data_IF_352485616719
#
_entry.id   IF_352485616719
#
_cell.length_a   1.000
_cell.length_b   1.000
_cell.length_c   1.000
_cell.angle_alpha   90.00
_cell.angle_beta   90.00
_cell.angle_gamma   90.00
#
_symmetry.space_group_name_H-M   'P 1'
#
loop_
_entity.id
_entity.type
_entity.pdbx_description
1 polymer ?
#
# COMPACT_ATOMS: atom_id res chain seq x y z
N UNK A 1 41.99 -40.73 30.76
CA UNK A 1 41.86 -39.34 29.55
C UNK A 1 40.63 -39.19 28.78
N UNK A 2 40.34 -40.52 27.65
CA UNK A 2 39.42 -40.72 26.69
C UNK A 2 37.82 -39.97 27.45
N UNK A 3 37.48 -40.57 28.50
CA UNK A 3 36.43 -39.83 29.19
C UNK A 3 36.16 -38.50 29.53
N UNK A 4 37.31 -38.06 29.68
CA UNK A 4 37.37 -36.47 29.96
C UNK A 4 37.52 -35.46 28.67
N UNK A 5 37.70 -36.36 27.51
CA UNK A 5 37.46 -35.78 26.33
C UNK A 5 35.83 -35.85 25.82
N UNK A 6 35.26 -37.16 25.93
CA UNK A 6 33.97 -37.57 25.40
C UNK A 6 33.07 -37.01 26.20
N UNK A 7 33.21 -35.96 27.49
CA UNK A 7 31.90 -35.83 27.99
C UNK A 7 32.23 -34.26 28.05
N UNK A 8 33.55 -33.40 27.73
CA UNK A 8 33.40 -32.38 26.81
C UNK A 8 33.37 -31.92 25.74
N UNK A 9 33.26 -33.34 25.08
CA UNK A 9 32.46 -33.26 23.46
C UNK A 9 31.17 -33.05 23.36
N UNK A 10 30.56 -33.60 24.45
CA UNK A 10 29.38 -34.35 24.35
C UNK A 10 28.24 -32.73 25.45
N UNK A 11 29.25 -31.90 25.84
CA UNK A 11 28.56 -30.85 26.50
C UNK A 11 28.69 -29.71 25.10
N UNK A 12 30.05 -29.96 24.76
CA UNK A 12 29.79 -29.02 23.64
C UNK A 12 28.70 -29.20 22.41
N UNK A 13 28.35 -30.46 22.14
CA UNK A 13 27.20 -30.50 21.41
C UNK A 13 26.34 -30.32 21.71
N UNK A 14 25.88 -30.42 22.97
CA UNK A 14 24.55 -30.13 24.07
C UNK A 14 24.40 -28.50 23.91
N UNK A 15 25.09 -27.59 23.85
CA UNK A 15 25.35 -26.20 23.96
C UNK A 15 25.33 -25.65 22.24
N UNK A 16 25.91 -26.29 21.40
CA UNK A 16 25.70 -25.94 20.11
C UNK A 16 24.14 -26.34 19.69
N UNK A 17 23.87 -27.21 20.03
CA UNK A 17 22.29 -27.67 19.89
C UNK A 17 21.61 -26.70 20.53
N UNK A 18 21.64 -26.27 21.64
CA UNK A 18 20.96 -25.23 22.26
C UNK A 18 20.60 -24.05 21.90
N UNK A 19 22.30 -23.54 21.39
CA UNK A 19 22.27 -22.25 20.50
C UNK A 19 21.52 -22.15 19.15
N UNK A 20 21.70 -23.36 18.17
CA UNK A 20 21.33 -23.43 17.19
C UNK A 20 19.40 -23.36 17.17
N UNK A 21 19.13 -24.12 18.06
CA UNK A 21 17.66 -24.24 18.45
C UNK A 21 17.54 -22.55 18.35
N UNK A 22 18.11 -22.14 19.70
CA UNK A 22 17.34 -20.30 20.43
C UNK A 22 18.01 -19.36 19.11
N UNK A 23 18.71 -19.82 18.00
CA UNK A 23 19.17 -18.92 17.02
C UNK A 23 18.20 -18.94 16.33
N UNK A 24 17.42 -19.75 15.63
CA UNK A 24 16.45 -20.32 14.88
C UNK A 24 14.79 -19.79 15.84
N UNK A 25 14.80 -20.16 16.39
CA UNK A 25 13.31 -19.36 17.13
C UNK A 25 14.00 -18.19 16.61
N UNK A 26 14.10 -16.88 16.92
CA UNK A 26 14.70 -16.12 17.58
C UNK A 26 15.02 -14.96 15.80
N UNK A 27 15.25 -15.68 14.19
CA UNK A 27 15.22 -15.59 13.29
C UNK A 27 13.47 -15.64 12.90
N UNK A 28 13.26 -16.88 13.71
CA UNK A 28 11.39 -17.27 13.25
C UNK A 28 10.79 -15.71 13.64
N UNK A 29 10.49 -15.19 15.06
CA UNK A 29 10.00 -14.88 15.42
C UNK A 29 10.00 -13.05 14.89
N UNK A 30 11.48 -12.65 14.70
CA UNK A 30 11.20 -11.43 13.76
C UNK A 30 10.54 -11.48 12.83
N UNK A 31 10.75 -12.19 11.73
CA UNK A 31 9.89 -12.24 11.02
C UNK A 31 8.93 -12.68 10.94
N UNK A 32 7.95 -12.96 11.92
CA UNK A 32 6.72 -12.99 12.68
C UNK A 32 6.23 -11.61 12.97
N UNK A 33 7.18 -11.08 13.66
CA UNK A 33 6.63 -9.82 14.11
C UNK A 33 6.81 -8.73 13.09
N UNK A 34 7.38 -8.66 11.79
CA UNK A 34 7.68 -8.03 11.14
C UNK A 34 6.64 -7.87 9.91
N UNK A 35 5.65 -9.18 9.62
CA UNK A 35 4.49 -9.65 9.00
C UNK A 35 3.54 -8.96 9.81
N UNK A 36 3.05 -9.04 11.08
CA UNK A 36 2.71 -8.40 11.69
C UNK A 36 2.06 -7.11 11.70
N UNK A 37 3.46 -6.14 11.93
CA UNK A 37 3.71 -4.63 11.73
C UNK A 37 2.98 -4.31 10.18
N UNK A 38 3.43 -4.98 9.22
CA UNK A 38 3.26 -4.70 7.96
C UNK A 38 1.55 -4.94 7.82
N UNK A 39 0.96 -5.90 8.30
CA UNK A 39 -0.26 -6.33 8.40
C UNK A 39 -1.37 -5.13 9.06
N UNK A 40 -0.46 -4.71 9.79
CA UNK A 40 -1.04 -3.70 11.20
C UNK A 40 -1.23 -2.40 9.99
N UNK A 41 0.02 -1.70 9.22
CA UNK A 41 -0.11 -1.08 8.32
C UNK A 41 -0.83 -0.67 7.13
N UNK A 42 -1.20 -1.93 6.78
CA UNK A 42 -2.32 -2.20 6.03
C UNK A 42 -3.38 -2.28 6.07
N UNK A 43 -3.63 -2.68 7.39
CA UNK A 43 -5.10 -2.38 8.23
C UNK A 43 -6.06 -0.85 8.28
N UNK A 44 -4.42 0.11 8.51
CA UNK A 44 -4.95 1.07 8.84
C UNK A 44 -5.25 1.74 7.11
N UNK A 45 -4.31 1.53 6.60
CA UNK A 45 -5.15 1.68 5.43
C UNK A 45 -6.00 2.07 4.89
N UNK A 46 -6.09 0.37 4.68
CA UNK A 46 -7.99 -0.06 4.52
C UNK A 46 -8.85 0.53 5.23
N UNK A 47 -9.22 0.38 6.62
CA UNK A 47 -10.19 1.14 7.39
C UNK A 47 -10.28 2.59 6.80
N UNK A 48 -9.09 3.61 6.83
CA UNK A 48 -8.89 4.87 6.22
C UNK A 48 -10.02 4.32 4.76
N UNK A 49 -9.59 4.10 3.96
CA UNK A 49 -10.37 3.55 2.49
C UNK A 49 -11.45 3.01 2.76
N UNK A 50 -11.81 2.38 4.12
CA UNK A 50 -13.20 1.54 3.89
C UNK A 50 -14.02 2.75 4.42
N UNK A 51 -13.63 3.65 5.30
CA UNK A 51 -14.34 4.95 6.07
C UNK A 51 -14.58 5.74 4.83
N UNK A 52 -13.43 6.10 3.39
CA UNK A 52 -14.30 7.09 2.84
C UNK A 52 -15.01 6.41 1.85
N UNK A 53 -14.66 5.14 1.39
CA UNK A 53 -16.01 4.45 0.58
C UNK A 53 -17.23 4.42 0.66
N UNK A 54 -17.08 4.22 2.29
CA UNK A 54 -18.60 4.00 2.77
C UNK A 54 -19.40 5.80 3.37
N UNK A 55 -18.23 6.22 3.43
CA UNK A 55 -18.70 7.79 3.39
C UNK A 55 -20.41 8.21 2.55
N UNK A 56 -21.08 9.31 3.67
CA UNK A 56 -22.33 9.57 2.85
C UNK A 56 -22.43 10.70 1.85
N UNK A 57 -20.67 10.81 1.87
CA UNK A 57 -20.93 12.54 1.03
C UNK A 57 -20.64 12.53 -0.14
N UNK A 58 -21.19 12.79 -0.91
CA UNK A 58 -20.87 12.71 -2.62
C UNK A 58 -19.51 12.62 -3.10
N UNK A 59 -19.23 13.75 -2.54
CA UNK A 59 -17.40 13.90 -3.07
C UNK A 59 -16.90 13.77 -1.63
N UNK A 60 -15.53 13.10 -1.50
CA UNK A 60 -14.63 13.42 0.00
C UNK A 60 -13.38 12.91 -0.41
N UNK A 61 -12.31 12.75 0.40
CA UNK A 61 -10.98 13.18 0.30
C UNK A 61 -10.16 12.99 1.25
N UNK A 62 -9.14 11.76 0.90
CA UNK A 62 -8.13 11.86 2.60
C UNK A 62 -6.83 11.28 1.66
N UNK A 63 -6.11 11.86 2.79
CA UNK A 63 -4.32 11.58 2.70
C UNK A 63 -4.43 10.08 3.51
N UNK A 64 -3.08 9.05 3.30
CA UNK A 64 -2.52 8.06 4.10
C UNK A 64 -1.21 8.43 4.14
N UNK A 65 -0.36 8.48 4.86
CA UNK A 65 1.12 8.37 4.87
C UNK A 65 1.77 7.38 5.38
N UNK A 66 2.58 7.15 4.46
CA UNK A 66 3.44 5.28 4.42
C UNK A 66 5.02 5.83 5.07
N UNK A 67 5.09 5.55 6.63
CA UNK A 67 5.97 5.94 7.17
C UNK A 67 7.77 5.56 6.55
N UNK A 68 8.22 5.79 6.34
CA UNK A 68 9.53 5.61 5.68
C UNK A 68 10.37 4.04 6.02
N UNK A 69 10.10 3.78 7.43
CA UNK A 69 10.88 2.40 7.69
C UNK A 69 9.81 1.93 8.73
N UNK A 70 10.03 0.49 9.06
CA UNK A 70 8.96 0.21 10.39
C UNK A 70 10.37 -0.49 11.54
N UNK A 71 10.33 -0.27 12.95
CA UNK A 71 10.75 -0.73 13.89
C UNK A 71 10.55 -1.93 13.91
N UNK A 72 11.73 -2.93 13.91
CA UNK A 72 10.81 -4.43 13.88
C UNK A 72 11.90 -4.62 15.07
N UNK A 73 11.71 -5.03 17.04
CA UNK A 73 12.60 -5.78 17.38
C UNK A 73 14.06 -4.91 17.53
N UNK A 74 13.84 -3.79 17.25
CA UNK A 74 15.37 -2.70 17.31
C UNK A 74 15.62 -2.46 16.13
N UNK A 75 15.51 -2.93 14.77
CA UNK A 75 15.79 -3.61 13.62
C UNK A 75 15.48 -2.56 12.47
N UNK A 76 15.77 -1.92 11.53
CA UNK A 76 15.14 -1.03 10.71
C UNK A 76 15.03 -2.00 9.08
N UNK A 77 13.24 -2.12 8.80
CA UNK A 77 12.93 -2.76 8.02
C UNK A 77 12.31 -1.54 6.56
N UNK A 78 12.99 -1.90 5.27
CA UNK A 78 12.11 -1.08 4.76
C UNK A 78 11.41 -1.86 3.85
N UNK A 79 10.62 -1.21 3.36
CA UNK A 79 9.51 -2.13 2.44
C UNK A 79 8.64 -1.22 1.21
N UNK A 80 8.27 -1.85 0.33
CA UNK A 80 7.21 -1.07 -0.84
C UNK A 80 6.01 -1.80 -0.25
N UNK A 81 4.92 -0.98 -0.97
CA UNK A 81 3.31 -1.12 -0.87
C UNK A 81 3.02 -1.13 -2.51
N UNK A 82 2.44 -1.87 -2.34
CA UNK A 82 1.77 -2.57 -4.19
C UNK A 82 0.54 -2.22 -3.83
N UNK A 83 -0.92 -1.01 -4.77
CA UNK A 83 -1.82 -1.05 -4.82
C UNK A 83 -3.04 -1.54 -6.03
N UNK A 84 -3.35 -2.22 -5.98
CA UNK A 84 -3.67 -2.90 -7.15
C UNK A 84 -5.27 -3.10 -6.76
N UNK A 85 -6.23 -3.40 -8.19
CA UNK A 85 -7.15 -3.51 -8.18
C UNK A 85 -7.79 -5.51 -8.98
N UNK A 86 -8.98 -5.70 -8.53
CA UNK A 86 -9.18 -6.96 -8.73
C UNK A 86 -11.33 -6.65 -8.89
N UNK A 87 -11.39 -6.26 -10.56
CA UNK A 87 -13.05 -6.51 -10.73
C UNK A 87 -13.31 -8.12 -10.41
N UNK A 88 -14.30 -8.33 -9.91
CA UNK A 88 -15.26 -9.73 -9.99
C UNK A 88 -16.39 -9.92 -9.81
N UNK A 89 -17.34 -10.29 -10.64
CA UNK A 89 -18.44 -10.40 -11.10
C UNK A 89 -18.97 -11.63 -10.14
N UNK A 90 -19.79 -11.23 -9.02
CA UNK A 90 -20.55 -11.83 -8.34
C UNK A 90 -21.74 -11.75 -8.14
N UNK A 91 -23.09 -13.02 -8.53
CA UNK A 91 -24.50 -12.89 -8.78
C UNK A 91 -24.79 -11.36 -9.48
N UNK A 92 -24.24 -11.36 -10.56
CA UNK A 92 -24.37 -10.75 -11.90
C UNK A 92 -24.15 -8.94 -11.64
N UNK A 93 -23.65 -8.69 -10.03
CA UNK A 93 -22.76 -7.48 -10.01
C UNK A 93 -21.72 -7.86 -9.70
N UNK A 94 -20.91 -6.98 -10.26
CA UNK A 94 -19.51 -5.91 -10.72
C UNK A 94 -19.06 -5.35 -9.38
N UNK A 95 -18.18 -6.64 -8.45
CA UNK A 95 -17.38 -5.97 -7.27
C UNK A 95 -16.21 -6.01 -7.53
N UNK A 96 -15.41 -4.26 -7.22
CA UNK A 96 -14.11 -4.46 -6.93
C UNK A 96 -13.79 -4.73 -5.76
N UNK A 97 -12.71 -5.18 -5.69
CA UNK A 97 -11.67 -5.84 -4.70
C UNK A 97 -10.19 -4.68 -4.48
N UNK A 98 -9.90 -3.42 -3.91
CA UNK A 98 -8.84 -2.83 -4.25
C UNK A 98 -8.10 -3.24 -2.88
N UNK A 99 -6.51 -3.70 -3.48
CA UNK A 99 -5.95 -5.02 -2.62
C UNK A 99 -4.70 -3.86 -2.49
N UNK A 100 -4.41 -3.82 -1.18
CA UNK A 100 -3.04 -3.24 -0.99
C UNK A 100 -1.76 -4.70 -0.31
N UNK A 101 -0.79 -4.42 -1.12
CA UNK A 101 0.47 -6.02 -0.45
C UNK A 101 1.74 -5.37 0.17
N UNK A 102 2.11 -5.75 0.74
CA UNK A 102 3.61 -5.32 1.19
C UNK A 102 4.35 -5.99 1.16
N UNK A 103 5.62 -5.71 0.53
CA UNK A 103 6.90 -6.89 0.08
C UNK A 103 8.02 -6.07 0.90
N UNK A 104 9.32 -6.65 1.14
CA UNK A 104 10.30 -6.28 1.47
C UNK A 104 10.68 -5.36 0.23
N UNK A 105 11.65 -4.32 0.43
CA UNK A 105 12.09 -3.61 -0.55
C UNK A 105 13.10 -3.98 -1.69
N UNK A 106 13.61 -4.61 -1.08
CA UNK A 106 14.61 -5.27 -1.95
C UNK A 106 13.75 -6.43 -3.18
N UNK A 107 12.67 -6.59 -2.66
CA UNK A 107 11.62 -7.96 -3.86
C UNK A 107 11.47 -6.50 -4.79
N UNK A 108 12.35 -6.76 -6.12
CA UNK A 108 11.66 -5.90 -7.08
C UNK A 108 10.52 -6.58 -8.19
N UNK A 109 10.51 -7.79 -7.69
CA UNK A 109 9.61 -8.26 -8.87
C UNK A 109 8.13 -8.73 -8.31
N UNK A 110 8.43 -8.33 -6.82
CA UNK A 110 7.06 -8.48 -5.55
C UNK A 110 6.42 -9.88 -6.12
N UNK A 111 7.04 -10.63 -5.74
CA UNK A 111 6.68 -12.36 -5.94
C UNK A 111 6.25 -12.99 -4.25
N UNK A 112 7.03 -12.20 -3.31
CA UNK A 112 7.27 -12.66 -2.24
C UNK A 112 6.06 -11.42 -1.26
N UNK A 113 5.04 -11.61 -1.12
CA UNK A 113 4.17 -10.67 -0.59
C UNK A 113 4.52 -10.75 1.21
N UNK A 114 4.78 -10.04 1.77
CA UNK A 114 4.90 -10.19 3.02
C UNK A 114 3.34 -10.39 3.90
N UNK A 115 2.76 -9.20 3.63
CA UNK A 115 1.31 -8.89 4.10
C UNK A 115 0.24 -8.49 2.96
N UNK A 116 -0.70 -8.82 2.98
CA UNK A 116 -1.71 -8.69 2.35
C UNK A 116 -3.64 -8.12 2.90
N UNK A 117 -3.86 -7.09 2.23
CA UNK A 117 -4.85 -6.98 2.86
C UNK A 117 -5.99 -6.30 1.78
N UNK A 118 -7.25 -6.31 1.54
CA UNK A 118 -8.15 -6.29 0.97
C UNK A 118 -9.44 -5.57 1.32
N UNK A 119 -9.97 -4.39 0.26
CA UNK A 119 -11.42 -3.65 0.73
C UNK A 119 -12.04 -4.35 -0.14
N UNK A 120 -13.46 -4.86 -0.47
CA UNK A 120 -14.09 -4.95 -1.14
C UNK A 120 -15.12 -3.85 -1.44
N UNK A 121 -15.61 -2.92 -2.31
CA UNK A 121 -16.20 -2.24 -2.75
C UNK A 121 -17.12 -2.31 -3.83
N UNK A 122 -18.48 -1.75 -3.99
CA UNK A 122 -19.31 -1.30 -5.61
C UNK A 122 -18.77 0.06 -6.25
N UNK A 123 -17.93 0.69 -5.65
CA UNK A 123 -17.31 1.45 -6.25
C UNK A 123 -16.42 1.21 -7.71
N UNK A 124 -16.50 1.91 -8.57
CA UNK A 124 -15.25 2.03 -9.59
C UNK A 124 -14.01 2.25 -8.94
N UNK A 125 -13.07 1.58 -9.22
CA UNK A 125 -11.42 2.13 -8.55
C UNK A 125 -10.70 2.05 -9.63
N UNK A 126 -10.33 3.34 -9.57
CA UNK A 126 -8.99 4.11 -10.43
C UNK A 126 -7.77 4.29 -9.90
N UNK A 127 -6.61 3.28 -10.14
CA UNK A 127 -5.88 3.79 -10.19
C UNK A 127 -4.55 4.60 -11.04
N UNK A 128 -4.30 5.64 -10.49
CA UNK A 128 -3.24 6.39 -10.90
C UNK A 128 -1.06 5.85 -10.75
N UNK A 129 -0.53 5.67 -12.04
CA UNK A 129 0.67 5.22 -11.77
C UNK A 129 1.34 6.61 -11.16
N UNK A 130 2.25 5.40 -10.20
CA UNK A 130 3.26 6.53 -9.62
C UNK A 130 4.59 7.15 -10.00
N UNK A 131 4.46 6.67 -11.09
CA UNK A 131 5.45 7.28 -12.47
C UNK A 131 5.24 8.96 -12.73
N UNK A 132 6.39 9.96 -13.17
CA UNK A 132 6.29 11.00 -13.32
C UNK A 132 5.33 11.34 -14.48
N UNK A 133 4.85 10.35 -15.16
CA UNK A 133 3.42 10.71 -16.25
C UNK A 133 2.95 10.20 -15.32
N UNK A 134 1.78 10.57 -15.74
CA UNK A 134 0.02 10.20 -15.12
C UNK A 134 -0.34 9.55 -15.98
N UNK A 135 -0.46 8.14 -15.72
CA UNK A 135 -1.97 7.59 -16.49
C UNK A 135 -2.53 6.21 -15.56
N UNK A 136 -3.81 5.98 -15.83
CA UNK A 136 -4.47 5.14 -15.43
C UNK A 136 -3.97 3.70 -15.69
N UNK A 137 -3.99 3.19 -14.32
CA UNK A 137 -3.25 1.56 -14.48
C UNK A 137 -4.29 0.75 -14.74
N UNK A 138 -4.33 -0.45 -15.34
CA UNK A 138 -4.98 -1.41 -15.89
C UNK A 138 -5.04 -2.21 -14.33
N UNK A 139 -6.08 -3.48 -14.21
CA UNK A 139 -6.56 -3.66 -13.13
C UNK A 139 -4.88 -4.84 -12.50
N UNK A 140 -4.00 -5.60 -13.23
CA UNK A 140 -3.10 -5.69 -12.82
C UNK A 140 -1.68 -5.12 -12.37
N UNK A 141 -1.70 -4.13 -13.10
CA UNK A 141 -0.53 -3.01 -13.15
C UNK A 141 -0.28 -2.77 -11.69
N UNK A 142 -1.49 -2.03 -11.27
CA UNK A 142 -1.21 -1.53 -9.65
C UNK A 142 0.23 -0.33 -9.68
N UNK A 143 -0.42 0.65 -8.69
CA UNK A 143 1.01 1.36 -7.85
C UNK A 143 1.72 0.63 -7.32
N UNK A 144 2.78 1.61 -7.42
CA UNK A 144 3.54 1.01 -6.12
C UNK A 144 4.28 2.51 -5.18
N UNK A 145 4.36 2.04 -4.05
CA UNK A 145 4.92 3.10 -3.09
C UNK A 145 5.87 2.47 -2.42
N UNK A 146 7.32 3.60 -2.90
CA UNK A 146 8.39 3.41 -2.12
C UNK A 146 8.85 4.42 -1.18
N UNK A 147 8.24 4.58 0.08
CA UNK A 147 8.99 5.47 0.78
C UNK A 147 9.96 6.30 0.99
N UNK A 148 10.88 5.21 0.82
CA UNK A 148 12.58 5.15 0.27
C UNK A 148 12.86 6.02 -0.98
N UNK A 149 12.25 5.67 -1.98
CA UNK A 149 12.52 6.03 -3.47
C UNK A 149 13.24 7.33 -3.44
N UNK A 150 13.99 7.75 -4.48
CA UNK A 150 14.41 9.45 -4.95
C UNK A 150 13.38 9.38 -6.61
N UNK A 151 12.68 10.41 -5.98
CA UNK A 151 11.80 10.97 -5.24
C UNK A 151 10.98 9.98 -4.50
N UNK A 152 10.45 10.60 -3.07
CA UNK A 152 9.83 9.41 -2.52
C UNK A 152 8.37 9.48 -2.86
N UNK A 153 7.91 8.41 -2.64
CA UNK A 153 6.41 8.34 -2.72
C UNK A 153 5.86 7.42 -2.12
N UNK A 154 5.67 8.38 -0.63
CA UNK A 154 5.52 7.90 0.85
C UNK A 154 3.90 8.45 0.69
N UNK A 155 2.80 8.38 0.65
CA UNK A 155 2.08 9.13 0.40
C UNK A 155 0.42 8.61 -0.96
N UNK A 156 -0.55 8.12 -0.31
CA UNK A 156 -1.96 8.57 -1.42
C UNK A 156 -2.31 9.26 -1.12
N UNK A 157 -3.36 9.94 -2.02
CA UNK A 157 -4.55 10.73 -1.84
C UNK A 157 -5.88 9.62 -2.51
N UNK A 158 -6.19 9.22 -1.68
CA UNK A 158 -7.99 8.86 -2.19
C UNK A 158 -9.18 9.97 -2.30
N UNK A 159 -9.70 9.68 -3.27
CA UNK A 159 -11.16 10.62 -3.44
C UNK A 159 -11.97 9.71 -3.54
N UNK A 160 -13.22 9.87 -3.12
CA UNK A 160 -14.64 9.33 -3.78
C UNK A 160 -15.26 10.65 -4.16
N UNK A 161 -16.08 10.12 -5.78
CA UNK A 161 -16.80 11.25 -6.19
C UNK A 161 -18.02 9.93 -6.40
N UNK A 162 -18.97 10.87 -6.81
CA UNK A 162 -20.60 9.76 -7.08
C UNK A 162 -21.17 10.96 -8.11
N UNK A 163 -20.51 10.31 -9.23
CA UNK A 163 -21.31 11.32 -10.88
C UNK A 163 -22.56 10.04 -11.40
N UNK A 164 -23.55 10.44 -11.05
CA UNK A 164 -24.84 10.23 -11.79
C UNK A 164 -25.23 8.76 -11.10
N UNK A 165 -25.03 8.86 -9.75
CA UNK A 165 -25.67 7.65 -9.03
C UNK A 165 -24.60 6.08 -8.63
N UNK A 166 -23.01 6.73 -9.56
CA UNK A 166 -22.23 5.38 -9.96
C UNK A 166 -21.16 6.11 -8.55
N UNK A 167 -20.73 5.51 -7.70
CA UNK A 167 -19.60 5.71 -7.32
C UNK A 167 -17.91 5.64 -7.47
N UNK A 168 -17.19 6.48 -7.93
CA UNK A 168 -15.89 6.01 -8.37
C UNK A 168 -15.01 6.51 -6.93
N UNK A 169 -13.56 5.60 -6.82
CA UNK A 169 -12.45 5.65 -6.18
C UNK A 169 -11.61 6.14 -6.79
N UNK A 170 -10.75 7.17 -6.78
CA UNK A 170 -9.41 7.49 -7.57
C UNK A 170 -8.07 7.33 -5.75
N UNK A 171 -7.44 6.24 -6.62
CA UNK A 171 -6.17 6.44 -5.85
C UNK A 171 -5.00 6.87 -6.87
N UNK A 172 -4.35 8.59 -5.93
CA UNK A 172 -3.31 8.92 -6.41
C UNK A 172 -1.90 8.83 -5.39
N UNK A 173 -1.15 7.92 -5.85
CA UNK A 173 0.08 7.85 -4.78
C UNK A 173 0.86 9.06 -5.10
N UNK A 174 1.75 9.86 -3.99
CA UNK A 174 2.20 11.02 -3.83
C UNK A 174 3.09 11.10 -3.28
N UNK A 175 3.92 12.19 -3.15
CA UNK A 175 4.58 12.83 -2.31
C UNK A 175 3.94 13.27 -1.17
N UNK A 176 4.07 13.00 0.38
CA UNK A 176 3.62 14.13 1.10
C UNK A 176 4.30 15.27 1.43
N UNK A 177 5.53 15.46 1.23
CA UNK A 177 5.99 16.75 0.98
C UNK A 177 5.59 17.70 0.26
N UNK A 178 5.66 19.16 0.69
CA UNK A 178 5.61 20.47 -0.39
C UNK A 178 4.04 20.61 -0.69
N UNK A 179 2.71 20.09 -0.72
CA UNK A 179 1.78 20.06 -1.59
C UNK A 179 1.87 19.40 -2.48
N UNK A 180 3.00 18.20 -3.17
CA UNK A 180 2.52 17.61 -4.30
C UNK A 180 1.73 16.39 -4.29
N UNK A 181 1.11 16.28 -3.05
CA UNK A 181 -0.36 15.14 -3.14
C UNK A 181 -1.45 16.47 -3.79
N UNK A 182 -1.46 17.25 -3.25
CA UNK A 182 -3.10 18.13 -3.84
C UNK A 182 -2.13 18.42 -5.51
N UNK A 183 -1.32 18.89 -5.78
CA UNK A 183 -0.90 19.16 -7.37
C UNK A 183 -1.43 17.86 -8.06
N UNK A 184 -0.70 16.44 -7.68
CA UNK A 184 -0.88 15.42 -8.00
C UNK A 184 -2.27 15.13 -8.37
N UNK A 185 -3.16 15.32 -7.59
CA UNK A 185 -4.31 15.12 -7.26
C UNK A 185 -5.22 16.31 -8.29
N UNK A 186 -4.72 17.46 -8.78
CA UNK A 186 -5.33 18.12 -9.32
C UNK A 186 -4.69 17.97 -11.29
N UNK A 187 -3.52 17.43 -11.43
CA UNK A 187 -3.53 16.47 -12.75
C UNK A 187 -4.18 15.54 -12.69
N UNK A 188 -4.54 14.65 -12.10
CA UNK A 188 -5.47 13.57 -11.97
C UNK A 188 -6.81 13.81 -12.47
N UNK A 189 -7.08 15.07 -11.95
CA UNK A 189 -8.37 15.36 -11.75
C UNK A 189 -8.84 15.97 -13.68
N UNK A 190 -7.54 16.91 -14.01
CA UNK A 190 -7.55 16.69 -15.53
C UNK A 190 -7.62 15.98 -16.87
N UNK A 191 -6.84 15.00 -15.76
CA UNK A 191 -6.72 13.78 -17.01
C UNK A 191 -8.07 12.82 -16.85
N UNK A 192 -8.80 12.76 -15.78
CA UNK A 192 -10.40 12.28 -16.11
C UNK A 192 -11.45 12.91 -16.47
N UNK A 193 -11.01 14.48 -16.92
CA UNK A 193 -11.78 15.26 -17.18
C UNK A 193 -11.60 15.22 -18.76
N UNK A 194 -10.35 15.21 -19.17
CA UNK A 194 -9.97 15.23 -20.47
C UNK A 194 -10.27 14.07 -21.22
N UNK A 195 -10.89 12.82 -20.44
CA UNK A 195 -10.94 11.29 -21.00
C UNK A 195 -12.21 11.19 -20.77
N UNK A 196 -13.33 11.98 -20.48
CA UNK A 196 -14.65 12.11 -20.16
C UNK A 196 -15.35 13.30 -21.14
N UNK A 197 -14.65 13.71 -22.13
CA UNK A 197 -14.57 14.68 -23.13
C UNK A 197 -15.57 16.28 -22.56
N UNK A 198 -14.98 16.45 -20.82
CA UNK A 198 -15.51 17.50 -20.49
C UNK A 198 -14.76 18.45 -20.42
N UNK A 199 -14.79 19.96 -20.96
CA UNK A 199 -13.57 20.54 -21.37
C UNK A 199 -13.14 21.11 -20.27
N UNK A 200 -11.86 21.33 -19.70
CA UNK A 200 -10.84 22.08 -19.20
C UNK A 200 -11.03 23.34 -19.40
N UNK A 201 -11.98 23.85 -19.17
CA UNK A 201 -12.36 25.11 -19.45
C UNK A 201 -11.78 26.31 -18.57
N UNK A 202 -10.68 27.40 -18.86
CA UNK A 202 -9.69 28.28 -18.16
C UNK A 202 -10.89 29.18 -17.73
N UNK A 203 -11.46 28.52 -16.24
CA UNK A 203 -12.43 29.78 -15.15
C UNK A 203 -12.75 29.60 -14.07
N UNK A 204 -13.01 28.08 -13.81
CA UNK A 204 -13.06 26.95 -12.64
C UNK A 204 -11.34 25.67 -12.01
N UNK A 205 -10.47 27.06 -11.39
CA UNK A 205 -9.64 25.85 -10.80
C UNK A 205 -10.05 24.97 -9.72
N UNK A 206 -11.16 24.42 -10.02
CA UNK A 206 -11.49 23.34 -9.01
C UNK A 206 -11.48 22.36 -9.98
N UNK A 207 -10.86 21.47 -9.89
CA UNK A 207 -10.19 20.27 -10.73
C UNK A 207 -11.09 18.92 -10.32
N UNK A 208 -11.58 17.97 -11.26
CA UNK A 208 -12.27 16.91 -11.57
C UNK A 208 -12.01 16.08 -10.20
N UNK A 209 -11.86 16.34 -9.08
CA UNK A 209 -11.41 15.28 -7.99
C UNK A 209 -11.60 16.77 -7.13
N UNK A 210 -12.57 16.57 -5.68
CA UNK A 210 -12.35 17.00 -4.90
C UNK A 210 -11.41 17.37 -4.14
N UNK A 211 -10.81 18.52 -4.70
CA UNK A 211 -9.78 18.68 -3.54
C UNK A 211 -10.24 18.98 -1.92
N UNK A 212 -9.51 18.22 -1.02
CA UNK A 212 -9.64 18.46 0.71
C UNK A 212 -9.84 20.23 0.39
N UNK A 213 -10.89 20.63 1.56
CA UNK A 213 -11.01 21.63 1.74
C UNK A 213 -10.56 21.45 3.19
#
# INVERSE_FOLDING_TARGET
MLGFTLSKLNLLIFVTAIFAIVAFFSFVLVKIVTTNELNLLLDRVKVKSEALVNSPTYCDSTFYYFPAELRVSGDTFFYTVKISQQATEVNGKNLNYLIFSAFARRDKEFKNSLAANSLKTDADVVIFSSEPLLRILGDEEGAVIDPQARPPINAIAMVKEIVGGKATLYIVPCLAEANQCLVRLEQAGCYAKANRDLTCDNGDKKGFLCLPG
#
